data_IF_173713142513
#
_entry.id   IF_173713142513
#
_cell.length_a   1.000
_cell.length_b   1.000
_cell.length_c   1.000
_cell.angle_alpha   90.00
_cell.angle_beta   90.00
_cell.angle_gamma   90.00
#
_symmetry.space_group_name_H-M   'P 1'
#
loop_
_entity.id
_entity.type
_entity.pdbx_description
1 polymer ?
#
# COMPACT_ATOMS: atom_id res chain seq x y z
N UNK A 1 12.48 -1.73 17.76
CA UNK A 1 11.42 -2.31 17.29
C UNK A 1 10.98 -3.73 18.06
N UNK A 2 9.95 -3.50 18.79
CA UNK A 2 9.50 -5.17 19.57
C UNK A 2 9.48 -5.90 18.88
N UNK A 3 9.94 -7.22 19.41
CA UNK A 3 10.08 -8.78 18.73
C UNK A 3 8.64 -9.39 18.79
N UNK A 4 7.84 -9.36 17.74
CA UNK A 4 6.88 -9.90 16.91
C UNK A 4 7.10 -11.48 17.51
N UNK A 5 6.38 -12.08 18.12
CA UNK A 5 6.62 -13.47 19.10
C UNK A 5 5.74 -14.33 18.21
N UNK A 6 6.17 -16.09 18.43
CA UNK A 6 5.15 -16.89 17.97
C UNK A 6 3.66 -16.73 18.09
N UNK A 7 3.26 -16.13 19.17
CA UNK A 7 1.63 -16.25 19.16
C UNK A 7 1.24 -15.00 18.46
N UNK A 8 1.87 -13.71 18.33
CA UNK A 8 1.45 -12.89 17.36
C UNK A 8 1.53 -13.07 16.23
N UNK A 9 2.35 -13.89 15.51
CA UNK A 9 2.68 -14.48 14.32
C UNK A 9 1.63 -15.29 13.83
N UNK A 10 0.91 -16.29 14.46
CA UNK A 10 0.18 -16.85 14.76
C UNK A 10 -1.17 -16.19 14.17
N UNK A 11 -1.69 -15.60 15.26
CA UNK A 11 -2.82 -14.16 15.28
C UNK A 11 -2.91 -13.51 13.61
N UNK A 12 -1.74 -12.89 13.96
CA UNK A 12 -1.27 -12.40 12.46
C UNK A 12 -1.79 -12.87 11.18
N UNK A 13 -1.15 -14.12 11.21
CA UNK A 13 -1.19 -14.83 9.98
C UNK A 13 -2.76 -15.60 10.05
N UNK A 14 -3.76 -15.67 10.83
CA UNK A 14 -5.42 -15.63 10.48
C UNK A 14 -5.73 -14.52 10.37
N UNK A 15 -5.60 -13.46 10.95
CA UNK A 15 -6.12 -12.51 10.68
C UNK A 15 -5.79 -11.21 9.11
N UNK A 16 -4.55 -11.96 8.41
CA UNK A 16 -3.80 -11.30 7.11
C UNK A 16 -5.08 -12.34 6.24
N UNK A 17 -5.51 -12.98 6.65
CA UNK A 17 -6.32 -14.32 5.56
C UNK A 17 -7.58 -14.03 5.67
N UNK A 18 -8.21 -13.67 6.97
CA UNK A 18 -9.66 -13.52 7.72
C UNK A 18 -9.91 -12.58 8.58
N UNK A 19 -9.82 -11.17 8.44
CA UNK A 19 -10.16 -9.89 8.57
C UNK A 19 -10.79 -9.61 9.23
N UNK A 20 -12.31 -10.63 9.18
CA UNK A 20 -13.13 -10.89 9.27
C UNK A 20 -13.71 -11.94 10.65
N UNK A 21 -12.48 -12.65 10.94
CA UNK A 21 -12.66 -13.79 11.96
C UNK A 21 -12.88 -12.76 13.34
N UNK A 22 -14.47 -13.42 14.15
CA UNK A 22 -14.08 -13.34 15.32
C UNK A 22 -12.84 -13.39 16.14
N UNK A 23 -13.06 -12.66 17.12
CA UNK A 23 -11.52 -12.97 18.51
C UNK A 23 -12.02 -14.28 19.02
N UNK A 24 -12.81 -14.68 18.88
CA UNK A 24 -13.39 -15.56 19.97
C UNK A 24 -12.74 -16.53 18.88
N UNK A 25 -12.99 -16.63 17.42
CA UNK A 25 -12.53 -17.60 16.91
C UNK A 25 -11.10 -17.67 16.87
N UNK A 26 -10.44 -16.74 16.55
CA UNK A 26 -8.99 -16.08 16.49
C UNK A 26 -8.37 -17.10 17.74
N UNK A 27 -8.71 -16.40 19.01
CA UNK A 27 -8.62 -17.36 20.62
C UNK A 27 -8.86 -18.56 20.53
N UNK A 28 -10.06 -19.48 19.72
CA UNK A 28 -9.80 -20.81 19.46
C UNK A 28 -8.38 -21.64 19.02
N UNK A 29 -8.41 -20.95 17.87
CA UNK A 29 -7.38 -21.35 17.10
C UNK A 29 -6.37 -21.16 17.64
N UNK A 30 -5.68 -20.08 18.72
CA UNK A 30 -4.51 -20.02 19.07
C UNK A 30 -3.92 -20.56 20.03
N UNK A 31 -5.43 -21.47 20.84
CA UNK A 31 -5.30 -21.84 22.62
C UNK A 31 -5.39 -20.97 23.31
N UNK A 32 -5.87 -19.91 23.08
CA UNK A 32 -5.39 -18.62 24.42
C UNK A 32 -6.79 -17.91 24.34
N UNK A 33 -7.27 -17.19 25.54
CA UNK A 33 -8.73 -16.47 25.83
C UNK A 33 -9.06 -15.23 24.79
N UNK A 34 -9.93 -14.84 24.86
CA UNK A 34 -10.45 -13.54 23.46
C UNK A 34 -9.44 -12.46 23.87
N UNK A 35 -9.85 -12.10 25.20
CA UNK A 35 -9.23 -10.83 25.78
C UNK A 35 -7.30 -11.34 25.67
N UNK A 36 -6.87 -12.09 25.70
CA UNK A 36 -5.56 -12.15 25.49
C UNK A 36 -5.36 -11.67 23.64
N UNK A 37 -5.76 -12.41 22.87
CA UNK A 37 -5.73 -11.75 21.32
C UNK A 37 -6.38 -10.44 21.39
N UNK A 38 -7.26 -9.64 21.86
CA UNK A 38 -7.88 -8.74 21.59
C UNK A 38 -6.59 -7.46 21.99
N UNK A 39 -5.76 -8.35 23.55
CA UNK A 39 -4.47 -7.27 24.23
C UNK A 39 -3.41 -7.09 23.18
N UNK A 40 -3.04 -8.38 22.49
CA UNK A 40 -2.17 -8.57 21.38
C UNK A 40 -2.30 -7.87 20.16
N UNK A 41 -3.53 -7.50 19.20
CA UNK A 41 -3.68 -6.87 18.64
C UNK A 41 -4.04 -5.80 18.50
N UNK A 42 -4.43 -4.92 19.42
CA UNK A 42 -4.03 -3.48 20.14
C UNK A 42 -2.68 -3.36 20.51
N UNK A 43 -1.61 -4.25 21.00
CA UNK A 43 -0.50 -4.17 21.06
C UNK A 43 -0.16 -4.21 19.83
N UNK A 44 0.17 -4.90 18.73
CA UNK A 44 0.36 -4.92 17.40
C UNK A 44 0.06 -3.69 16.52
N UNK A 45 -1.48 -2.92 16.56
CA UNK A 45 -1.43 -1.94 16.46
C UNK A 45 -0.94 -0.33 17.12
N UNK A 46 -0.73 -0.77 18.28
CA UNK A 46 -0.03 0.46 18.69
C UNK A 46 1.70 0.41 18.35
N UNK A 47 2.22 -0.51 18.18
CA UNK A 47 3.75 -0.67 17.70
C UNK A 47 4.21 -0.48 16.52
N UNK A 48 2.79 -0.76 15.56
CA UNK A 48 2.72 -0.05 13.94
C UNK A 48 2.91 -1.76 13.38
N UNK A 49 2.95 -2.71 13.60
CA UNK A 49 3.36 -3.77 13.41
C UNK A 49 1.90 -4.28 12.42
N UNK A 50 0.23 -3.38 12.89
CA UNK A 50 -1.08 -3.95 11.84
C UNK A 50 -0.80 -2.12 11.52
N UNK A 51 -1.01 -2.13 10.45
CA UNK A 51 -0.97 -0.96 9.41
C UNK A 51 -2.33 -0.09 9.26
N UNK A 52 -3.10 -1.23 9.21
CA UNK A 52 -4.58 -0.89 8.88
C UNK A 52 -5.71 -2.31 8.80
N UNK A 53 -6.78 -2.43 8.57
CA UNK A 53 -8.00 -3.34 8.13
C UNK A 53 -8.75 -2.74 7.13
N UNK A 54 -9.65 -3.24 6.33
CA UNK A 54 -10.19 -2.88 5.25
C UNK A 54 -10.32 -3.64 3.65
N UNK A 55 -11.37 -3.21 3.52
CA UNK A 55 -12.26 -3.94 2.24
C UNK A 55 -11.13 -3.54 0.77
N UNK A 56 -11.02 -4.64 0.29
CA UNK A 56 -10.44 -4.14 -1.27
C UNK A 56 -11.19 -4.37 -1.97
N UNK A 57 -11.11 -3.30 -2.60
CA UNK A 57 -12.13 -2.83 -4.13
C UNK A 57 -11.47 -2.91 -5.43
N UNK A 58 -12.13 -3.64 -6.40
CA UNK A 58 -11.04 -3.46 -7.67
C UNK A 58 -11.94 -2.23 -8.40
N UNK A 59 -10.90 -1.72 -8.75
CA UNK A 59 -10.66 -0.23 -9.70
C UNK A 59 -11.78 -0.52 -10.65
N UNK A 60 -11.74 -1.04 -11.57
CA UNK A 60 -12.14 -1.84 -12.83
C UNK A 60 -13.76 -1.57 -12.05
N UNK A 61 -14.07 -2.10 -11.23
CA UNK A 61 -15.35 -2.16 -11.24
C UNK A 61 -16.01 -0.49 -10.41
N UNK A 62 -15.55 0.58 -10.04
CA UNK A 62 -15.22 1.64 -10.22
C UNK A 62 -15.06 2.36 -11.40
N UNK A 63 -15.10 1.64 -12.40
CA UNK A 63 -14.94 2.50 -13.83
C UNK A 63 -13.20 3.32 -13.98
N UNK A 64 -12.16 2.47 -13.22
CA UNK A 64 -10.47 2.80 -13.02
C UNK A 64 -9.65 1.45 -14.21
N UNK A 65 -10.08 2.02 -15.22
CA UNK A 65 -9.73 0.66 -16.22
C UNK A 65 -7.90 0.81 -16.51
N UNK A 66 -7.42 1.58 -16.29
CA UNK A 66 -6.13 1.70 -16.57
C UNK A 66 -5.13 1.74 -14.93
N UNK A 67 -4.49 0.59 -14.99
CA UNK A 67 -3.48 0.96 -13.77
C UNK A 67 -2.03 1.34 -14.90
N UNK A 68 -1.33 2.76 -14.02
CA UNK A 68 -0.07 2.83 -14.29
C UNK A 68 0.83 3.02 -13.49
N UNK A 69 2.14 3.05 -14.11
CA UNK A 69 3.43 3.34 -13.14
C UNK A 69 3.88 4.28 -13.64
N UNK A 70 4.02 5.62 -12.91
CA UNK A 70 4.70 6.86 -13.31
C UNK A 70 6.32 6.96 -12.28
N UNK A 71 7.73 6.89 -13.32
CA UNK A 71 8.80 7.59 -12.58
C UNK A 71 8.90 8.84 -12.92
N UNK A 72 9.35 9.39 -12.04
CA UNK A 72 9.28 10.43 -12.04
C UNK A 72 10.93 11.03 -11.64
N UNK A 73 11.50 12.34 -12.41
CA UNK A 73 12.39 12.41 -11.86
C UNK A 73 12.62 13.94 -10.98
N UNK A 74 12.97 14.32 -10.36
CA UNK A 74 13.50 15.43 -9.62
C UNK A 74 14.56 16.57 -9.67
N UNK A 75 14.68 17.56 -9.93
CA UNK A 75 15.47 18.41 -10.21
C UNK A 75 16.90 18.47 -9.11
N UNK A 76 16.06 17.79 -7.56
CA UNK A 76 16.84 17.68 -6.65
C UNK A 76 16.21 16.82 -5.88
N UNK A 77 16.74 15.71 -4.70
CA UNK A 77 16.29 14.64 -4.21
C UNK A 77 15.55 15.14 -2.92
N UNK A 78 16.13 16.48 -2.48
CA UNK A 78 15.81 17.24 -1.69
C UNK A 78 14.30 17.28 -1.49
N UNK A 79 13.81 17.64 -2.54
CA UNK A 79 12.57 18.58 -3.00
C UNK A 79 10.93 17.07 -3.02
N UNK A 80 11.64 15.89 -2.89
CA UNK A 80 10.90 14.65 -2.27
C UNK A 80 9.49 14.97 -1.55
N UNK A 81 9.98 15.97 -0.03
CA UNK A 81 8.68 15.59 0.68
C UNK A 81 7.60 17.08 -0.55
N UNK A 82 8.38 17.79 -0.45
CA UNK A 82 7.34 18.96 -1.15
C UNK A 82 6.09 18.74 -2.14
N UNK A 83 6.72 17.60 -3.10
CA UNK A 83 6.43 17.38 -4.26
C UNK A 83 5.34 15.88 -3.77
N UNK A 84 5.82 15.14 -2.81
CA UNK A 84 4.62 14.53 -2.07
C UNK A 84 3.77 14.71 -1.78
N UNK A 85 3.58 16.01 -0.75
CA UNK A 85 2.51 16.72 -0.34
C UNK A 85 1.51 17.14 -1.52
N UNK A 86 1.67 17.86 -2.66
CA UNK A 86 1.00 18.05 -3.50
C UNK A 86 0.73 16.59 -4.65
N UNK A 87 1.62 15.59 -4.40
CA UNK A 87 0.89 14.06 -4.97
C UNK A 87 -0.27 13.43 -3.93
N UNK A 88 -0.55 13.87 -2.73
CA UNK A 88 -1.36 13.74 -2.06
C UNK A 88 -2.57 14.09 -1.93
N UNK A 89 -2.95 15.41 -2.97
CA UNK A 89 -3.90 15.96 -3.50
C UNK A 89 -4.61 14.70 -4.61
N UNK A 90 -3.70 14.40 -4.75
CA UNK A 90 -4.43 13.90 -6.24
C UNK A 90 -4.85 12.12 -5.81
N UNK A 91 -6.14 12.05 -6.36
CA UNK A 91 -6.67 10.63 -5.65
C UNK A 91 -6.53 9.62 -6.03
N UNK A 92 -5.88 9.86 -7.30
CA UNK A 92 -5.82 8.38 -8.68
C UNK A 92 -4.86 8.17 -8.13
N UNK A 93 -3.40 8.53 -7.48
CA UNK A 93 -2.29 8.66 -6.86
C UNK A 93 -2.81 7.23 -5.45
N UNK A 94 -1.66 5.98 -5.45
CA UNK A 94 -2.10 4.76 -4.58
C UNK A 94 -1.66 4.94 -3.93
N UNK A 95 0.11 4.85 -4.70
CA UNK A 95 1.31 4.40 -4.24
C UNK A 95 2.03 5.31 -4.53
N UNK A 96 3.24 5.88 -3.63
CA UNK A 96 4.18 6.64 -3.49
C UNK A 96 5.37 5.74 -3.10
N UNK A 97 6.38 5.56 -3.80
CA UNK A 97 8.07 5.14 -3.55
C UNK A 97 9.23 6.57 -3.75
N UNK A 98 9.98 6.47 -2.81
CA UNK A 98 11.09 7.10 -3.17
C UNK A 98 12.46 6.08 -3.61
N UNK A 99 12.92 6.33 -4.18
CA UNK A 99 13.62 5.08 -4.95
C UNK A 99 14.70 5.24 -5.50
N UNK A 100 15.83 3.98 -5.28
CA UNK A 100 16.92 4.33 -6.08
C UNK A 100 16.80 3.77 -7.78
N UNK A 101 17.74 4.45 -8.65
CA UNK A 101 18.28 4.34 -9.55
C UNK A 101 17.56 5.33 -10.75
N UNK A 102 16.84 4.62 -12.21
CA UNK A 102 16.41 5.69 -13.29
C UNK A 102 15.83 6.97 -12.62
N UNK A 103 14.66 6.56 -11.82
CA UNK A 103 13.50 7.56 -10.95
C UNK A 103 13.98 7.66 -9.72
N UNK A 104 14.03 9.19 -9.58
CA UNK A 104 13.67 9.82 -8.24
C UNK A 104 12.70 8.81 -7.33
N UNK A 105 11.72 9.16 -7.87
CA UNK A 105 10.27 8.34 -7.45
C UNK A 105 9.53 7.64 -8.38
N UNK A 106 8.78 6.63 -7.89
CA UNK A 106 8.00 5.70 -8.91
C UNK A 106 6.43 5.96 -7.83
N UNK A 107 5.75 6.24 -8.86
CA UNK A 107 3.96 5.88 -8.56
C UNK A 107 3.23 5.18 -9.17
N UNK A 108 1.83 4.72 -8.56
CA UNK A 108 1.64 3.75 -9.08
C UNK A 108 -0.02 4.86 -8.72
N UNK A 109 -1.06 4.81 -10.01
CA UNK A 109 -2.19 5.84 -10.29
C UNK A 109 -2.89 4.50 -11.24
N UNK A 110 -4.32 5.01 -10.80
CA UNK A 110 -5.41 4.66 -11.73
C UNK A 110 -5.57 5.85 -12.62
N UNK A 111 -6.13 5.42 -13.12
CA UNK A 111 -6.84 6.37 -14.41
C UNK A 111 -8.39 5.46 -14.97
N UNK A 112 -9.15 6.19 -15.39
CA UNK A 112 -10.63 5.96 -15.86
C UNK A 112 -10.52 5.87 -17.51
N UNK A 113 -9.49 6.34 -18.34
CA UNK A 113 -9.35 5.84 -19.52
C UNK A 113 -8.06 7.08 -19.95
N UNK A 114 -7.50 7.21 -20.93
CA UNK A 114 -6.69 7.73 -21.80
C UNK A 114 -6.75 8.92 -21.94
N UNK A 115 -7.98 9.87 -21.58
CA UNK A 115 -7.79 10.93 -21.81
C UNK A 115 -7.57 11.52 -20.32
N UNK A 116 -8.23 10.91 -19.44
CA UNK A 116 -7.62 11.66 -17.96
C UNK A 116 -6.48 11.27 -17.26
N UNK A 117 -6.12 9.74 -18.16
CA UNK A 117 -4.28 9.76 -17.70
C UNK A 117 -3.57 10.83 -18.05
N UNK A 118 -3.90 11.25 -19.73
CA UNK A 118 -3.61 12.13 -20.14
C UNK A 118 -3.23 13.56 -19.18
N UNK A 119 -4.58 14.07 -18.61
CA UNK A 119 -4.41 15.33 -17.87
C UNK A 119 -3.86 15.44 -16.51
N UNK A 120 -3.61 13.90 -16.07
CA UNK A 120 -3.22 13.94 -14.87
C UNK A 120 -1.25 13.90 -14.72
N UNK A 121 -0.83 13.46 -16.40
CA UNK A 121 0.62 13.39 -16.35
C UNK A 121 0.48 14.92 -16.92
N UNK A 122 0.07 15.66 -18.29
CA UNK A 122 0.54 16.90 -17.81
C UNK A 122 -0.15 18.25 -17.13
N UNK A 123 -0.86 18.08 -16.89
CA UNK A 123 -1.90 19.03 -16.41
C UNK A 123 -2.07 18.90 -14.60
N UNK A 124 -1.34 17.70 -14.14
CA UNK A 124 -1.30 17.56 -12.56
C UNK A 124 0.16 17.08 -12.43
N UNK A 125 0.73 16.27 -13.04
CA UNK A 125 2.34 15.69 -12.62
C UNK A 125 3.06 16.55 -12.70
N UNK A 126 3.08 16.70 -14.27
CA UNK A 126 4.25 17.34 -14.95
C UNK A 126 4.57 19.69 -14.69
N UNK A 127 3.25 19.43 -14.46
CA UNK A 127 3.26 20.87 -13.38
C UNK A 127 4.04 20.96 -11.90
N UNK A 128 4.09 20.17 -11.28
CA UNK A 128 4.16 19.91 -9.70
C UNK A 128 6.26 20.64 -9.74
N UNK A 129 6.06 21.60 -8.94
CA UNK A 129 7.76 22.39 -9.39
C UNK A 129 8.66 21.31 -8.94
N UNK A 130 9.82 21.04 -9.38
CA UNK A 130 10.57 20.20 -8.83
C UNK A 130 11.12 18.75 -9.74
N UNK A 131 9.46 18.59 -10.59
CA UNK A 131 9.43 17.47 -11.80
C UNK A 131 10.28 18.10 -12.57
N UNK A 132 11.24 17.11 -13.40
CA UNK A 132 11.92 17.33 -14.69
C UNK A 132 11.13 16.74 -15.52
N UNK A 133 10.92 14.90 -15.81
CA UNK A 133 10.46 14.39 -16.12
C UNK A 133 10.18 13.42 -15.93
N UNK A 134 9.06 12.71 -16.48
CA UNK A 134 7.98 11.47 -16.44
C UNK A 134 7.78 10.40 -17.20
N UNK A 135 8.09 9.51 -17.20
CA UNK A 135 7.82 7.94 -18.01
C UNK A 135 6.30 7.33 -17.58
N UNK A 136 5.66 6.41 -18.20
CA UNK A 136 4.84 6.09 -18.01
C UNK A 136 4.58 4.83 -18.80
N UNK A 137 4.22 4.04 -17.94
CA UNK A 137 4.31 2.09 -17.71
C UNK A 137 2.62 1.97 -17.49
N UNK A 138 2.02 1.65 -19.11
CA UNK A 138 0.78 1.12 -18.47
C UNK A 138 0.91 -0.66 -18.21
N UNK A 139 0.27 -0.55 -16.65
CA UNK A 139 -0.02 -1.93 -16.38
C UNK A 139 -1.05 -2.96 -17.30
N UNK A 140 -0.46 -4.02 -18.33
CA UNK A 140 -1.19 -4.60 -19.50
C UNK A 140 -2.39 -5.72 -18.44
N UNK A 141 -1.60 -6.20 -17.37
CA UNK A 141 -1.87 -7.09 -16.26
C UNK A 141 -1.22 -6.84 -14.99
N UNK A 142 -2.38 -7.15 -14.12
CA UNK A 142 -1.41 -7.47 -12.43
C UNK A 142 -2.00 -9.04 -12.05
N UNK A 143 -1.17 -9.85 -12.53
CA UNK A 143 -0.59 -11.13 -12.68
C UNK A 143 -0.76 -11.70 -10.93
N UNK A 144 0.09 -11.29 -10.10
CA UNK A 144 -0.05 -11.58 -8.47
C UNK A 144 -0.60 -9.91 -7.50
N UNK A 145 -1.28 -9.79 -6.65
CA UNK A 145 -1.63 -8.50 -5.75
C UNK A 145 -1.77 -9.84 -4.64
N UNK A 146 -1.13 -10.03 -3.49
CA UNK A 146 -1.20 -10.63 -2.09
C UNK A 146 -0.31 -9.71 -1.23
N UNK A 147 -0.84 -9.81 0.14
CA UNK A 147 0.20 -9.17 1.10
C UNK A 147 1.55 -9.87 1.59
N UNK A 148 1.97 -9.86 2.28
CA UNK A 148 3.46 -10.43 2.67
C UNK A 148 2.57 -11.54 3.44
N UNK A 149 3.50 -13.07 3.21
CA UNK A 149 2.88 -14.10 3.79
C UNK A 149 3.85 -14.15 5.13
N UNK A 150 2.98 -14.20 6.15
CA UNK A 150 3.24 -14.26 7.71
C UNK A 150 3.65 -15.59 7.83
N UNK A 151 5.18 -16.37 7.66
CA UNK A 151 5.53 -17.40 7.65
C UNK A 151 5.55 -17.87 9.41
N UNK A 152 4.83 -18.74 9.88
CA UNK A 152 5.57 -19.16 11.06
C UNK A 152 6.98 -19.65 11.31
N UNK A 153 7.31 -19.48 12.83
CA UNK A 153 8.77 -19.56 13.01
C UNK A 153 9.00 -21.28 13.00
N UNK A 154 10.44 -21.18 12.00
CA UNK A 154 10.21 -23.15 12.10
C UNK A 154 10.79 -23.05 13.16
N UNK A 155 10.35 -24.35 13.68
CA UNK A 155 10.67 -25.00 14.73
C UNK A 155 11.92 -25.50 14.98
#
# INVERSE_FOLDING_TARGET
MEKVDKLDKKILGILSSHARMPFKDVAAECGVSRAAVHQRVQHLIDNGVITGSGFYVNPKSLGYTTCTYVGINLERGSMYKEVVSRLLCIPEIVECHFTTGSYTMLLKLYARDNEQLMDLLNNKLQTIPGVVSTETLISLEQSIKREITIQPDEV
#
